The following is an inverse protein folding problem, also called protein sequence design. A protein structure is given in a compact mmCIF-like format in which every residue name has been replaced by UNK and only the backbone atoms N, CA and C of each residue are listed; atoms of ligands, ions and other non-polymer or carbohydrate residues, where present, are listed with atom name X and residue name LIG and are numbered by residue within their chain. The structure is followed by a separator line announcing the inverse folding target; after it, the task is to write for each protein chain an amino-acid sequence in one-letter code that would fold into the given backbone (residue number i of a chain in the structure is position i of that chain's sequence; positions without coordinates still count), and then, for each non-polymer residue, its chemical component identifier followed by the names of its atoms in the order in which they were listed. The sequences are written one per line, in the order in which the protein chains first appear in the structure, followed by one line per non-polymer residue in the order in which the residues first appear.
data_IF_039861234452
#
_entry.id   IF_039861234452
#
_cell.length_a   1.000
_cell.length_b   1.000
_cell.length_c   1.000
_cell.angle_alpha   90.00
_cell.angle_beta   90.00
_cell.angle_gamma   90.00
#
_symmetry.space_group_name_H-M   'P 1'
#
loop_
_entity.id
_entity.type
_entity.pdbx_description
1 polymer ?
#
# COMPACT_ATOMS: atom_id res chain seq x y z
N UNK A 1 18.28 -5.12 18.76
CA UNK A 1 16.96 -4.86 17.62
C UNK A 1 15.79 -4.54 18.39
N UNK A 2 15.46 -5.68 19.92
CA UNK A 2 13.96 -5.30 20.22
C UNK A 2 13.64 -3.78 20.97
N UNK A 3 14.74 -3.44 21.55
CA UNK A 3 14.28 -2.20 22.58
C UNK A 3 14.22 -0.90 21.52
N UNK A 4 14.63 -1.16 20.42
CA UNK A 4 14.63 -0.01 19.49
C UNK A 4 13.35 0.00 18.70
N UNK A 5 13.09 -1.23 18.31
CA UNK A 5 11.70 -1.85 17.55
C UNK A 5 11.97 -2.09 15.97
N UNK A 6 13.12 -2.03 16.07
CA UNK A 6 13.49 -2.43 14.74
C UNK A 6 13.02 -3.42 13.77
N UNK A 7 12.46 -4.36 14.37
CA UNK A 7 11.62 -5.31 13.61
C UNK A 7 10.29 -5.07 14.41
N UNK A 8 9.19 -4.99 13.75
CA UNK A 8 7.45 -4.95 14.19
C UNK A 8 6.99 -6.06 13.23
N UNK A 9 5.54 -6.83 14.25
CA UNK A 9 4.78 -7.60 13.31
C UNK A 9 3.64 -6.49 12.89
N UNK A 10 3.53 -6.57 11.51
CA UNK A 10 2.36 -6.13 11.14
C UNK A 10 1.30 -7.05 10.38
N UNK A 11 -0.17 -6.86 10.04
CA UNK A 11 -0.72 -7.48 9.61
C UNK A 11 -1.10 -7.26 7.86
N UNK A 12 -0.74 -8.34 7.30
CA UNK A 12 -0.95 -9.01 5.94
C UNK A 12 -2.11 -10.01 5.76
N UNK A 13 -2.70 -9.72 4.32
CA UNK A 13 -3.61 -10.14 3.96
C UNK A 13 -3.75 -11.56 3.65
N UNK A 14 -2.26 -11.80 2.81
CA UNK A 14 -2.02 -13.58 2.82
C UNK A 14 -0.91 -14.23 3.46
N UNK A 15 -0.71 -13.64 4.44
CA UNK A 15 0.46 -13.83 5.35
C UNK A 15 0.05 -13.97 6.78
N UNK A 16 -0.90 -13.36 7.40
CA UNK A 16 -1.27 -12.83 8.60
C UNK A 16 -0.59 -12.14 9.20
N UNK A 17 0.68 -12.65 10.43
CA UNK A 17 1.27 -11.32 10.91
C UNK A 17 2.56 -11.93 10.31
N UNK A 18 2.83 -10.69 9.89
CA UNK A 18 4.26 -10.30 9.21
C UNK A 18 5.71 -9.68 10.10
N UNK A 19 6.71 -10.25 10.30
CA UNK A 19 7.93 -9.36 10.58
C UNK A 19 8.08 -8.71 9.30
N UNK A 20 8.61 -7.35 9.70
CA UNK A 20 9.10 -6.85 8.53
C UNK A 20 9.97 -5.35 9.57
N UNK A 21 10.85 -4.83 8.65
CA UNK A 21 12.24 -3.96 9.15
C UNK A 21 10.79 -2.53 9.75
N UNK A 22 11.21 -2.40 10.77
CA UNK A 22 10.42 -0.86 10.92
C UNK A 22 11.23 0.45 10.48
N UNK A 23 10.31 1.45 10.32
CA UNK A 23 10.80 3.27 10.03
C UNK A 23 12.22 3.62 10.49
N UNK A 24 12.94 4.00 10.09
CA UNK A 24 14.56 4.55 10.38
C UNK A 24 14.71 5.31 9.61
N UNK A 25 15.66 6.20 10.08
CA UNK A 25 15.36 6.84 11.61
C UNK A 25 13.93 7.16 12.24
N UNK A 26 14.10 6.96 13.10
CA UNK A 26 13.30 7.17 14.31
C UNK A 26 13.21 9.37 14.55
N UNK A 27 12.43 9.45 13.89
CA UNK A 27 11.92 11.05 14.23
C UNK A 27 11.47 11.33 15.72
N UNK A 28 11.77 12.20 16.22
CA UNK A 28 11.15 12.83 17.94
C UNK A 28 9.59 13.42 17.93
N UNK A 29 9.49 14.53 16.52
CA UNK A 29 9.14 15.48 16.03
C UNK A 29 8.28 14.49 15.19
N UNK A 30 8.26 14.01 14.39
CA UNK A 30 7.43 13.40 13.57
C UNK A 30 7.79 11.58 13.15
N UNK A 31 7.38 11.30 14.37
CA UNK A 31 8.15 9.95 14.02
C UNK A 31 7.08 9.04 12.67
N UNK A 32 7.85 8.25 11.88
CA UNK A 32 7.56 7.40 10.85
C UNK A 32 6.85 6.39 11.29
N UNK A 33 6.01 5.50 10.32
CA UNK A 33 4.98 4.59 11.03
C UNK A 33 4.70 3.89 9.70
N UNK A 34 4.82 2.67 9.30
CA UNK A 34 3.93 1.88 8.51
C UNK A 34 2.28 1.96 8.67
N UNK A 35 2.49 2.39 7.58
CA UNK A 35 0.61 2.57 7.36
C UNK A 35 0.08 1.40 6.57
N UNK A 36 0.37 0.75 5.56
CA UNK A 36 -0.17 -0.32 4.68
C UNK A 36 0.87 -1.43 4.54
N UNK A 37 0.83 -2.75 3.94
CA UNK A 37 1.88 -3.40 3.68
C UNK A 37 1.74 -3.05 1.95
N UNK A 38 2.46 -4.23 1.16
CA UNK A 38 2.23 -4.11 -0.08
C UNK A 38 1.07 -4.48 -0.57
N UNK A 39 0.30 -3.77 -1.59
CA UNK A 39 -0.89 -3.96 -1.76
C UNK A 39 -0.95 -5.21 -3.01
N UNK A 40 -1.98 -5.48 -2.84
CA UNK A 40 -2.46 -6.41 -4.26
C UNK A 40 -2.09 -6.15 -5.44
N UNK A 41 -1.96 -6.83 -6.70
CA UNK A 41 -1.78 -6.02 -8.00
C UNK A 41 -2.77 -5.09 -8.61
N UNK A 42 -3.22 -4.03 -8.89
CA UNK A 42 -4.15 -3.40 -9.37
C UNK A 42 -4.77 -2.99 -7.80
N UNK A 43 -4.73 -2.83 -7.16
CA UNK A 43 -5.50 -2.15 -5.51
C UNK A 43 -5.58 -0.83 -5.74
N UNK A 44 -4.96 -0.02 -6.44
CA UNK A 44 -5.64 1.53 -6.64
C UNK A 44 -5.43 1.65 -7.96
N UNK A 45 -5.64 0.93 -8.76
CA UNK A 45 -6.19 1.40 -10.01
C UNK A 45 -7.17 2.46 -10.55
N UNK A 46 -8.53 1.98 -9.48
CA UNK A 46 -9.76 2.75 -9.68
C UNK A 46 -9.35 4.11 -9.15
N UNK A 47 -9.17 3.86 -7.03
CA UNK A 47 -8.81 5.52 -6.63
C UNK A 47 -7.97 6.01 -7.35
N UNK A 48 -6.50 5.63 -8.20
CA UNK A 48 -5.69 6.80 -8.60
C UNK A 48 -6.54 7.38 -10.33
N UNK A 49 -6.79 6.09 -11.12
CA UNK A 49 -7.39 6.64 -12.55
C UNK A 49 -9.04 7.39 -12.61
N UNK A 50 -9.74 6.46 -11.75
CA UNK A 50 -11.03 6.93 -11.39
C UNK A 50 -10.96 8.62 -10.60
N UNK A 51 -10.65 7.98 -8.89
CA UNK A 51 -10.64 9.10 -7.80
C UNK A 51 -9.63 10.60 -8.38
N UNK A 52 -8.48 9.97 -8.91
CA UNK A 52 -7.72 11.26 -8.92
C UNK A 52 -6.76 11.77 -9.95
N UNK A 53 -7.19 10.69 -10.88
CA UNK A 53 -7.63 11.46 -12.42
C UNK A 53 -9.13 11.89 -13.72
N UNK A 54 -9.74 11.11 -12.48
CA UNK A 54 -11.20 11.66 -13.41
C UNK A 54 -11.64 11.17 -14.33
N UNK A 55 -10.38 9.99 -15.15
CA UNK A 55 -11.33 8.72 -15.85
C UNK A 55 -12.56 8.41 -15.70
N UNK A 56 -13.99 8.61 -16.58
CA UNK A 56 -14.96 7.96 -16.18
C UNK A 56 -14.77 6.22 -16.12
N UNK A 57 -16.00 5.70 -15.29
CA UNK A 57 -15.99 4.10 -15.63
C UNK A 57 -16.38 3.54 -16.82
N UNK A 58 -16.49 3.98 -17.97
CA UNK A 58 -17.04 3.39 -19.46
C UNK A 58 -15.43 3.20 -19.94
N UNK A 59 -14.48 4.21 -19.87
CA UNK A 59 -13.18 4.36 -20.19
C UNK A 59 -12.75 3.29 -19.41
N UNK A 60 -12.60 3.48 -18.55
CA UNK A 60 -11.61 2.14 -17.69
C UNK A 60 -11.95 1.00 -17.73
N UNK A 61 -13.64 -0.06 -17.92
CA UNK A 61 -14.09 -0.75 -18.45
C UNK A 61 -13.45 -1.27 -19.96
N UNK A 62 -13.53 -0.22 -20.65
CA UNK A 62 -12.67 -0.11 -22.05
C UNK A 62 -11.06 -0.72 -22.08
N UNK A 63 -10.49 0.06 -20.88
CA UNK A 63 -8.91 -0.68 -21.08
C UNK A 63 -8.92 -1.81 -20.28
N UNK A 64 -9.72 -2.42 -19.27
CA UNK A 64 -9.93 -3.63 -18.56
C UNK A 64 -10.43 -4.85 -20.14
N UNK A 65 -10.94 -4.91 -20.77
CA UNK A 65 -11.22 -5.31 -21.53
C UNK A 65 -10.46 -5.43 -22.72
N UNK A 66 -9.35 -4.58 -23.03
CA UNK A 66 -8.21 -4.52 -23.74
C UNK A 66 -7.12 -5.28 -23.19
N UNK A 67 -7.38 -5.56 -22.02
CA UNK A 67 -5.84 -5.85 -21.01
C UNK A 67 -4.81 -4.64 -20.96
N UNK A 68 -5.26 -3.58 -21.00
CA UNK A 68 -4.33 -2.36 -20.94
C UNK A 68 -3.98 -1.65 -18.87
N UNK A 69 -5.16 -2.24 -18.33
CA UNK A 69 -5.22 -2.22 -16.81
C UNK A 69 -6.06 -3.73 -16.25
#
# INVERSE_FOLDING_TARGET
FKAREAIVEVAHPVFGSLKMQNVMPKLSATPGRIKWVGPTHGEHTDDVLGGLLGYDADTLSGWRDKGII
#
